data_IF_962985593209
#
_entry.id   IF_962985593209
#
_cell.length_a   1.000
_cell.length_b   1.000
_cell.length_c   1.000
_cell.angle_alpha   90.00
_cell.angle_beta   90.00
_cell.angle_gamma   90.00
#
_symmetry.space_group_name_H-M   'P 1'
#
loop_
_entity.id
_entity.type
_entity.pdbx_description
1 polymer ?
#
# COMPACT_ATOMS: atom_id res chain seq x y z
N UNK A 1 34.26 -40.31 40.09
CA UNK A 1 34.32 -41.39 39.06
C UNK A 1 33.18 -40.76 38.00
N UNK A 2 34.10 -39.67 37.13
CA UNK A 2 33.47 -39.47 35.89
C UNK A 2 32.43 -38.98 35.32
N UNK A 3 32.19 -37.41 35.38
CA UNK A 3 31.15 -37.26 34.27
C UNK A 3 31.74 -37.02 32.70
N UNK A 4 30.71 -37.08 31.99
CA UNK A 4 30.85 -35.95 30.96
C UNK A 4 29.10 -36.29 30.33
N UNK A 5 28.77 -35.56 29.94
CA UNK A 5 28.18 -34.80 28.19
C UNK A 5 27.74 -33.98 28.41
N UNK A 6 28.08 -33.11 27.22
CA UNK A 6 28.44 -32.03 26.22
C UNK A 6 26.69 -31.79 25.69
N UNK A 7 26.27 -30.94 26.28
CA UNK A 7 25.37 -30.13 25.69
C UNK A 7 25.61 -29.38 24.78
N UNK A 8 25.01 -30.29 23.15
CA UNK A 8 24.88 -29.89 22.06
C UNK A 8 24.42 -28.98 21.67
N UNK A 9 24.35 -27.31 21.95
CA UNK A 9 22.90 -26.34 21.11
C UNK A 9 23.79 -26.42 19.71
N UNK A 10 22.49 -27.39 19.08
CA UNK A 10 22.20 -26.82 17.94
C UNK A 10 21.87 -25.45 17.57
N UNK A 11 22.61 -24.75 17.26
CA UNK A 11 22.88 -23.51 16.57
C UNK A 11 21.88 -24.22 15.27
N UNK A 12 20.95 -23.98 14.90
CA UNK A 12 19.46 -23.92 13.64
C UNK A 12 19.80 -22.43 13.24
N UNK A 13 21.16 -21.77 12.44
CA UNK A 13 20.96 -21.12 11.47
C UNK A 13 20.00 -20.86 10.68
N UNK A 14 19.58 -20.28 11.08
CA UNK A 14 18.24 -19.43 10.11
C UNK A 14 18.89 -19.16 8.23
N UNK A 15 19.00 -20.10 7.72
CA UNK A 15 18.94 -19.77 6.51
C UNK A 15 18.02 -18.54 5.91
N UNK A 16 18.58 -17.52 5.88
CA UNK A 16 17.96 -16.53 5.13
C UNK A 16 18.06 -16.78 3.42
N UNK A 17 16.91 -17.36 3.12
CA UNK A 17 16.78 -17.48 1.88
C UNK A 17 16.76 -15.82 1.25
N UNK A 18 17.74 -15.56 1.13
CA UNK A 18 18.26 -14.25 0.56
C UNK A 18 18.18 -14.35 -1.15
N UNK A 19 16.80 -14.87 -1.40
CA UNK A 19 16.77 -15.23 -3.33
C UNK A 19 15.28 -13.65 -2.74
N UNK A 20 16.05 -12.41 -2.56
CA UNK A 20 14.52 -11.43 -2.94
C UNK A 20 14.46 -11.00 -4.03
N UNK A 21 13.82 -12.13 -4.85
CA UNK A 21 13.19 -11.37 -6.28
C UNK A 21 12.83 -10.15 -6.17
N UNK A 22 13.61 -8.92 -7.00
CA UNK A 22 13.27 -7.62 -6.69
C UNK A 22 11.55 -7.81 -7.81
N UNK A 23 10.87 -7.46 -7.35
CA UNK A 23 9.27 -6.69 -7.84
C UNK A 23 9.54 -5.72 -9.10
N UNK A 24 8.59 -6.39 -9.81
CA UNK A 24 9.13 -5.77 -11.55
C UNK A 24 8.40 -4.45 -11.27
N UNK A 25 8.54 -3.47 -11.95
CA UNK A 25 7.77 -2.26 -12.14
C UNK A 25 7.12 -2.80 -13.28
N UNK A 26 5.60 -2.56 -12.99
CA UNK A 26 3.67 -2.42 -13.78
C UNK A 26 4.08 -1.34 -15.19
N UNK A 27 4.57 -0.61 -15.06
CA UNK A 27 3.98 1.10 -15.26
C UNK A 27 3.04 1.64 -14.74
N UNK A 28 2.58 1.98 -15.16
CA UNK A 28 1.03 2.57 -14.85
C UNK A 28 -0.64 2.10 -14.74
N UNK A 29 -0.93 2.14 -13.46
CA UNK A 29 -2.14 1.14 -13.25
C UNK A 29 -3.27 2.29 -12.53
N UNK A 30 -4.46 1.46 -12.79
CA UNK A 30 -5.75 2.18 -12.17
C UNK A 30 -6.63 1.33 -10.89
N UNK A 31 -7.30 1.75 -9.96
CA UNK A 31 -7.92 1.28 -9.70
C UNK A 31 -9.05 0.54 -10.05
N UNK A 32 -9.32 -0.93 -9.69
CA UNK A 32 -10.50 -2.02 -10.37
C UNK A 32 -11.82 -1.37 -10.23
N UNK A 33 -13.03 -0.79 -10.59
CA UNK A 33 -14.02 -0.36 -10.11
C UNK A 33 -15.36 -0.92 -10.85
N UNK A 34 -16.32 -1.42 -10.23
CA UNK A 34 -17.25 -2.05 -10.65
C UNK A 34 -17.72 -1.38 -12.09
N UNK A 35 -17.91 0.22 -11.88
CA UNK A 35 -18.46 0.74 -13.00
C UNK A 35 -17.48 0.77 -14.44
N UNK A 36 -16.63 -0.02 -14.47
CA UNK A 36 -16.11 0.52 -15.73
C UNK A 36 -15.59 -0.78 -15.95
N UNK A 37 -15.86 -2.20 -15.32
CA UNK A 37 -15.88 -3.91 -15.53
C UNK A 37 -16.08 -4.20 -17.34
N UNK A 38 -17.31 -3.33 -17.85
CA UNK A 38 -17.75 -3.71 -19.07
C UNK A 38 -16.77 -2.69 -20.59
N UNK A 39 -16.54 -1.57 -19.96
CA UNK A 39 -15.75 -0.85 -20.73
C UNK A 39 -14.30 -1.69 -20.98
N UNK A 40 -13.46 -1.95 -20.09
CA UNK A 40 -12.07 -2.27 -19.94
C UNK A 40 -12.46 -4.42 -20.53
N UNK A 41 -13.49 -4.71 -20.45
CA UNK A 41 -13.96 -5.97 -21.10
C UNK A 41 -14.01 -5.44 -22.62
N UNK A 42 -14.53 -4.88 -23.11
CA UNK A 42 -15.01 -4.34 -24.75
C UNK A 42 -13.49 -3.62 -24.95
N UNK A 43 -13.43 -2.69 -24.50
CA UNK A 43 -12.53 -1.82 -25.00
C UNK A 43 -11.00 -2.03 -24.94
N UNK A 44 -10.53 -2.62 -24.17
CA UNK A 44 -9.20 -3.16 -23.69
C UNK A 44 -8.24 -1.85 -23.50
N UNK A 45 -8.43 -0.98 -22.87
CA UNK A 45 -7.58 0.14 -22.60
C UNK A 45 -6.60 -0.32 -22.44
N UNK A 46 -5.24 1.17 -22.71
CA UNK A 46 -4.22 0.94 -22.21
C UNK A 46 -3.88 1.10 -21.39
N UNK A 47 -4.00 0.44 -20.18
CA UNK A 47 -3.79 0.44 -18.90
C UNK A 47 -2.39 -0.38 -18.94
N UNK A 48 -1.80 -0.62 -17.77
CA UNK A 48 -0.73 -1.18 -17.85
C UNK A 48 -0.86 -2.46 -17.00
N UNK A 49 -1.59 -2.32 -15.70
CA UNK A 49 -2.28 -2.92 -14.61
C UNK A 49 -3.03 -2.28 -13.66
N UNK A 50 -3.92 -3.59 -13.14
CA UNK A 50 -5.11 -3.02 -12.50
C UNK A 50 -4.76 -3.08 -11.01
N UNK A 51 -5.21 -2.34 -9.78
CA UNK A 51 -5.63 -2.75 -8.27
C UNK A 51 -6.73 -3.06 -7.84
N UNK A 52 -7.00 -4.01 -7.33
CA UNK A 52 -8.45 -4.44 -6.86
C UNK A 52 -8.39 -4.39 -5.48
N UNK A 53 -9.54 -3.79 -4.43
CA UNK A 53 -9.75 -3.64 -3.32
C UNK A 53 -10.20 -4.61 -2.88
N UNK A 54 -9.09 -5.73 -2.19
CA UNK A 54 -9.17 -7.34 -2.14
C UNK A 54 -10.90 -7.49 -1.31
N UNK A 55 -10.85 -6.88 -0.34
CA UNK A 55 -12.57 -7.26 0.45
C UNK A 55 -13.70 -7.21 -0.80
N UNK A 56 -13.84 -6.34 -1.39
CA UNK A 56 -14.47 -6.30 -2.68
C UNK A 56 -14.93 -7.38 -3.66
N UNK A 57 -13.55 -8.82 -3.42
CA UNK A 57 -13.70 -9.84 -4.30
C UNK A 57 -13.68 -11.11 -2.99
N UNK A 58 -13.85 -10.82 -1.87
CA UNK A 58 -14.01 -11.68 -0.72
C UNK A 58 -15.39 -12.42 -0.91
N UNK A 59 -15.86 -13.07 -1.96
CA UNK A 59 -17.05 -13.23 -1.66
C UNK A 59 -17.50 -14.73 -2.47
N UNK A 60 -18.31 -15.48 -2.38
CA UNK A 60 -18.47 -16.90 -2.68
C UNK A 60 -18.31 -17.22 -4.23
N UNK A 61 -18.85 -15.92 -4.75
CA UNK A 61 -19.03 -16.17 -5.95
C UNK A 61 -19.92 -15.17 -6.91
N UNK A 62 -20.29 -14.72 -7.80
CA UNK A 62 -21.22 -14.00 -8.86
C UNK A 62 -20.60 -12.59 -9.33
N UNK A 63 -21.02 -11.69 -9.89
CA UNK A 63 -20.49 -10.65 -10.50
C UNK A 63 -18.96 -9.98 -10.52
N UNK A 64 -18.51 -9.89 -9.40
CA UNK A 64 -17.06 -9.29 -8.97
C UNK A 64 -16.03 -10.28 -9.51
N UNK A 65 -16.79 -11.73 -9.00
CA UNK A 65 -14.86 -12.66 -9.38
C UNK A 65 -15.06 -13.12 -11.09
N UNK A 66 -16.94 -13.29 -11.40
CA UNK A 66 -16.72 -13.08 -13.11
C UNK A 66 -15.79 -12.10 -13.70
N UNK A 67 -15.89 -10.81 -13.44
CA UNK A 67 -15.54 -10.01 -14.33
C UNK A 67 -13.72 -9.76 -13.59
N UNK A 68 -13.69 -10.21 -12.21
CA UNK A 68 -11.53 -10.51 -12.24
C UNK A 68 -11.22 -11.58 -13.02
N UNK A 69 -11.95 -12.18 -12.93
CA UNK A 69 -11.39 -13.13 -13.46
C UNK A 69 -10.90 -13.38 -15.41
N UNK A 70 -11.74 -12.62 -15.75
CA UNK A 70 -11.60 -11.78 -17.28
C UNK A 70 -11.03 -10.93 -17.52
N UNK A 71 -10.76 -9.87 -16.35
CA UNK A 71 -9.95 -8.74 -16.86
C UNK A 71 -8.44 -9.28 -16.09
N UNK A 72 -8.31 -9.82 -15.25
CA UNK A 72 -7.38 -10.61 -15.10
C UNK A 72 -6.39 -11.46 -16.24
N UNK A 73 -7.13 -12.13 -17.14
CA UNK A 73 -6.79 -12.46 -18.30
C UNK A 73 -5.65 -11.79 -19.26
N UNK A 74 -6.60 -10.70 -19.51
CA UNK A 74 -5.72 -9.00 -20.18
C UNK A 74 -5.10 -8.61 -19.28
N UNK A 75 -4.89 -8.30 -18.44
CA UNK A 75 -3.94 -7.56 -17.17
C UNK A 75 -3.34 -7.93 -16.38
N UNK A 76 -2.08 -7.80 -15.62
CA UNK A 76 -1.61 -7.91 -14.44
C UNK A 76 -2.35 -7.07 -13.34
N UNK A 77 -2.15 -7.89 -12.33
CA UNK A 77 -3.20 -7.34 -10.95
C UNK A 77 -2.41 -7.36 -9.78
N UNK A 78 -2.53 -6.01 -9.00
CA UNK A 78 -2.00 -6.47 -7.63
C UNK A 78 -3.45 -6.09 -6.67
N UNK A 79 -2.96 -6.67 -5.36
CA UNK A 79 -4.63 -6.77 -4.10
C UNK A 79 -3.81 -5.51 -3.43
N UNK A 80 -4.73 -5.02 -3.09
CA UNK A 80 -4.70 -3.93 -2.25
C UNK A 80 -6.26 -4.47 -0.81
N UNK A 81 -5.67 -3.85 0.66
CA UNK A 81 -6.34 -4.34 1.16
C UNK A 81 -6.50 -2.94 2.61
N UNK A 82 -7.89 -3.34 3.10
CA UNK A 82 -8.24 -2.33 3.99
C UNK A 82 -8.85 -3.00 5.19
N UNK A 83 -8.29 -3.67 5.74
CA UNK A 83 -9.06 -4.32 6.97
C UNK A 83 -7.98 -5.14 7.39
N UNK A 84 -6.75 -5.47 7.38
CA UNK A 84 -5.69 -6.08 8.05
C UNK A 84 -5.80 -5.39 9.38
N UNK A 85 -5.97 -4.30 9.65
CA UNK A 85 -5.80 -3.56 10.91
C UNK A 85 -4.35 -3.92 11.39
N UNK A 86 -3.28 -3.66 10.48
CA UNK A 86 -2.10 -4.34 11.10
C UNK A 86 -1.36 -3.53 12.36
N UNK A 87 -2.23 -2.68 12.65
CA UNK A 87 -1.44 -2.01 13.67
C UNK A 87 -2.64 -1.66 15.42
N UNK A 88 -3.63 -2.76 14.73
CA UNK A 88 -4.58 -2.97 16.18
C UNK A 88 -4.32 -4.15 17.29
N UNK A 89 -4.62 -3.62 18.39
CA UNK A 89 -4.07 -4.85 19.48
C UNK A 89 -4.94 -5.98 19.72
N UNK A 90 -6.24 -6.25 18.94
CA UNK A 90 -6.99 -7.44 18.64
C UNK A 90 -6.17 -8.62 17.96
N UNK A 91 -6.16 -9.67 18.12
CA UNK A 91 -6.02 -10.93 17.61
C UNK A 91 -5.40 -10.83 15.67
N UNK A 92 -4.71 -11.31 15.09
CA UNK A 92 -4.68 -11.16 14.18
C UNK A 92 -5.85 -12.29 13.24
N UNK A 93 -6.74 -11.55 12.60
CA UNK A 93 -7.95 -12.59 12.13
C UNK A 93 -7.45 -13.57 11.26
N UNK A 94 -7.23 -14.62 11.33
CA UNK A 94 -6.85 -15.70 10.31
C UNK A 94 -7.75 -16.21 9.26
N UNK A 95 -9.02 -16.11 9.60
CA UNK A 95 -10.01 -16.19 8.68
C UNK A 95 -10.54 -14.98 7.69
N UNK A 96 -9.68 -14.15 7.76
CA UNK A 96 -9.64 -13.09 7.11
C UNK A 96 -8.59 -13.45 6.09
N UNK A 97 -7.13 -13.57 6.81
CA UNK A 97 -5.57 -14.08 5.99
C UNK A 97 -5.97 -14.57 5.28
N UNK A 98 -7.10 -16.46 5.99
CA UNK A 98 -7.37 -17.52 4.97
C UNK A 98 -8.03 -16.51 3.55
N UNK A 99 -8.85 -16.18 3.24
CA UNK A 99 -9.79 -15.50 1.83
C UNK A 99 -8.86 -14.65 1.29
N UNK A 100 -8.16 -14.01 1.98
CA UNK A 100 -7.11 -13.17 1.38
C UNK A 100 -6.19 -13.71 0.33
N UNK A 101 -5.90 -15.18 0.92
CA UNK A 101 -4.54 -16.09 0.34
C UNK A 101 -5.35 -16.93 -0.28
N UNK A 102 -6.50 -17.26 -0.26
CA UNK A 102 -7.57 -17.48 -1.51
C UNK A 102 -7.41 -16.94 -2.70
N UNK A 103 -7.25 -15.55 -2.18
CA UNK A 103 -7.41 -14.36 -3.83
C UNK A 103 -6.55 -14.58 -4.34
N UNK A 104 -5.72 -14.39 -3.45
CA UNK A 104 -4.16 -13.89 -4.20
C UNK A 104 -3.57 -15.66 -4.68
N UNK A 105 -4.27 -16.79 -4.26
CA UNK A 105 -3.97 -17.61 -5.29
C UNK A 105 -4.93 -18.10 -6.83
N UNK A 106 -5.70 -17.32 -6.60
CA UNK A 106 -6.84 -16.77 -7.76
C UNK A 106 -6.35 -16.30 -8.96
N UNK A 107 -6.24 -14.87 -8.67
CA UNK A 107 -5.37 -14.30 -9.59
C UNK A 107 -3.75 -13.94 -9.35
N UNK A 108 -3.23 -14.86 -8.77
CA UNK A 108 -2.04 -13.91 -8.99
C UNK A 108 -1.26 -12.97 -8.95
N UNK A 109 -1.86 -12.51 -7.70
CA UNK A 109 -1.38 -10.81 -7.88
C UNK A 109 0.39 -10.67 -7.90
N UNK A 110 0.87 -9.47 -8.28
CA UNK A 110 2.10 -8.90 -8.23
C UNK A 110 2.70 -8.29 -7.26
N UNK A 111 1.73 -8.28 -6.26
CA UNK A 111 2.21 -7.98 -5.05
C UNK A 111 0.61 -7.77 -4.29
N UNK A 112 0.78 -7.66 -2.66
CA UNK A 112 -0.21 -7.50 -2.20
C UNK A 112 0.17 -6.08 -1.20
N UNK A 113 -0.60 -5.33 -0.71
CA UNK A 113 -0.45 -4.51 0.04
C UNK A 113 -1.47 -4.25 0.96
N UNK A 114 -1.40 -3.49 2.21
CA UNK A 114 -2.71 -3.19 3.28
C UNK A 114 -1.79 -1.71 4.00
N UNK A 115 -2.70 -1.12 4.76
CA UNK A 115 -2.75 0.17 4.96
C UNK A 115 -1.45 -0.20 6.84
N UNK A 116 -1.05 1.30 7.28
CA UNK A 116 -0.11 0.86 8.16
C UNK A 116 -1.21 1.62 9.14
N UNK A 117 -2.18 1.06 9.47
CA UNK A 117 -3.46 1.45 10.78
C UNK A 117 -3.58 0.71 11.62
N UNK A 118 -4.41 1.14 12.20
CA UNK A 118 -5.78 0.26 13.20
C UNK A 118 -7.26 1.05 12.65
N UNK A 119 -8.17 -0.10 12.53
CA UNK A 119 -9.28 0.13 12.05
C UNK A 119 -10.37 -0.02 13.24
N UNK A 120 -10.18 -0.60 14.31
CA UNK A 120 -10.93 -1.28 15.52
C UNK A 120 -10.10 -1.65 16.70
N UNK A 121 -11.01 -2.38 17.71
CA UNK A 121 -10.35 -2.87 19.15
C UNK A 121 -11.92 -3.46 19.16
N UNK A 122 -11.39 -4.76 20.33
CA UNK A 122 -12.29 -5.48 21.37
C UNK A 122 -13.50 -6.38 20.32
N UNK A 123 -12.54 -6.20 18.69
CA UNK A 123 -13.95 -6.63 17.80
C UNK A 123 -15.14 -5.97 17.12
N UNK A 124 -15.30 -4.50 17.82
CA UNK A 124 -15.67 -3.23 17.13
C UNK A 124 -14.73 -2.84 16.32
N UNK A 125 -15.33 -2.76 14.73
CA UNK A 125 -14.43 -2.29 13.36
C UNK A 125 -15.36 -0.20 13.40
N UNK A 126 -14.10 0.72 13.32
CA UNK A 126 -14.40 2.29 13.33
C UNK A 126 -14.51 2.29 12.14
N UNK A 127 -14.31 2.10 11.22
CA UNK A 127 -14.86 2.16 9.84
C UNK A 127 -13.93 3.16 9.45
N UNK A 128 -12.34 3.10 10.23
CA UNK A 128 -11.55 4.82 9.65
C UNK A 128 -10.32 3.65 9.97
N UNK A 129 -9.39 4.15 9.37
CA UNK A 129 -8.21 4.44 8.84
C UNK A 129 -6.91 4.73 9.93
N UNK A 130 -7.40 4.61 11.02
CA UNK A 130 -6.17 5.32 12.20
C UNK A 130 -4.91 5.18 12.00
N UNK A 131 -4.02 5.91 12.80
CA UNK A 131 -2.88 6.29 12.69
C UNK A 131 -2.50 5.77 13.97
N UNK A 132 -1.33 5.19 14.19
CA UNK A 132 -0.53 4.63 15.20
C UNK A 132 0.38 5.77 16.32
N UNK A 133 0.69 5.86 17.33
CA UNK A 133 1.31 6.36 17.89
C UNK A 133 2.55 5.89 17.79
N UNK A 134 3.32 6.83 17.71
CA UNK A 134 4.78 6.58 16.65
C UNK A 134 5.99 6.56 17.67
N UNK A 135 6.03 5.37 18.47
CA UNK A 135 7.11 4.53 19.50
C UNK A 135 8.01 3.34 18.96
N UNK A 136 8.82 2.81 20.34
CA UNK A 136 9.85 1.82 19.85
C UNK A 136 8.83 0.27 19.70
N UNK A 137 7.63 0.48 20.62
CA UNK A 137 7.17 -0.23 21.35
C UNK A 137 6.15 -0.26 20.08
N UNK A 138 4.66 0.30 19.35
CA UNK A 138 4.94 -0.05 18.54
C UNK A 138 5.49 -0.02 17.53
N UNK A 139 6.54 0.00 16.73
CA UNK A 139 7.03 -0.59 15.56
C UNK A 139 7.42 -1.91 15.91
N UNK A 140 8.09 -2.24 17.26
CA UNK A 140 7.87 -4.04 17.14
C UNK A 140 6.73 -5.13 17.27
N UNK A 141 5.53 -4.03 18.18
CA UNK A 141 4.38 -4.63 17.60
C UNK A 141 3.93 -4.55 15.79
N UNK A 142 4.05 -3.68 15.37
CA UNK A 142 3.45 -4.08 14.02
C UNK A 142 4.29 -4.94 13.52
N UNK A 143 5.75 -4.87 13.60
CA UNK A 143 7.10 -5.74 13.05
C UNK A 143 6.62 -7.33 12.63
N UNK A 144 6.23 -7.75 13.97
CA UNK A 144 6.12 -8.66 14.45
C UNK A 144 4.75 -9.60 13.69
N UNK A 145 3.64 -8.54 13.71
CA UNK A 145 2.62 -9.22 12.93
C UNK A 145 2.82 -9.33 11.67
N UNK A 146 3.20 -7.88 10.83
CA UNK A 146 3.68 -7.91 9.33
C UNK A 146 4.44 -9.17 9.13
N UNK A 147 5.61 -9.60 9.85
CA UNK A 147 6.46 -10.97 9.96
C UNK A 147 5.05 -12.27 9.94
N UNK A 148 4.66 -12.22 10.76
CA UNK A 148 3.62 -13.18 11.08
C UNK A 148 2.68 -13.14 9.80
N UNK A 149 2.15 -12.36 9.15
CA UNK A 149 1.31 -12.14 7.78
C UNK A 149 2.00 -12.25 6.14
N UNK A 150 3.24 -11.83 6.52
CA UNK A 150 4.13 -12.47 5.67
C UNK A 150 4.51 -14.17 5.29
N UNK A 151 4.30 -14.29 6.83
CA UNK A 151 5.09 -16.07 6.70
C UNK A 151 3.66 -17.05 6.74
N UNK A 152 2.88 -16.27 7.00
CA UNK A 152 1.22 -17.09 6.77
C UNK A 152 0.95 -16.82 4.69
N UNK A 153 0.89 -15.81 4.00
CA UNK A 153 0.63 -15.72 2.77
C UNK A 153 1.94 -16.32 2.05
N UNK A 154 3.44 -16.18 2.80
CA UNK A 154 4.46 -17.24 2.20
C UNK A 154 5.06 -15.58 1.12
N UNK A 155 5.10 -14.58 1.36
CA UNK A 155 5.22 -13.60 0.46
C UNK A 155 5.38 -11.91 1.36
N UNK A 156 6.36 -11.32 0.81
CA UNK A 156 6.45 -10.07 1.43
C UNK A 156 5.11 -9.05 0.97
N UNK A 157 4.41 -8.29 1.40
CA UNK A 157 3.52 -7.36 1.51
C UNK A 157 4.69 -5.85 1.32
N UNK A 158 3.07 -5.46 1.06
CA UNK A 158 3.89 -3.63 1.07
C UNK A 158 2.32 -2.97 2.20
N UNK A 159 3.27 -1.61 2.82
CA UNK A 159 2.37 -1.78 3.94
C UNK A 159 2.27 0.28 3.11
N UNK A 160 1.13 0.88 3.51
CA UNK A 160 1.07 2.15 2.38
C UNK A 160 0.79 2.84 3.89
N UNK A 161 1.59 4.37 3.91
CA UNK A 161 1.36 5.58 5.01
C UNK A 161 -0.05 6.08 4.64
N UNK A 162 -0.80 6.12 5.70
CA UNK A 162 -2.53 6.57 6.10
C UNK A 162 -2.28 8.07 5.84
N UNK A 163 -3.00 8.93 5.45
CA UNK A 163 -3.21 10.19 5.69
C UNK A 163 -4.21 10.14 7.45
N UNK A 164 -3.37 11.65 7.80
CA UNK A 164 -3.82 11.27 9.69
C UNK A 164 -4.43 12.95 9.94
N UNK A 165 -5.64 12.83 10.90
CA UNK A 165 -5.99 14.08 11.49
C UNK A 165 -5.94 14.08 13.00
N UNK A 166 -5.18 13.29 13.59
CA UNK A 166 -4.87 13.39 14.55
C UNK A 166 -3.17 13.22 14.92
N UNK A 167 -3.00 13.45 16.22
CA UNK A 167 -1.07 13.17 16.99
C UNK A 167 -1.56 12.29 18.13
N UNK A 168 -0.62 12.00 18.46
CA UNK A 168 -0.46 11.18 19.90
C UNK A 168 0.43 12.07 20.08
N UNK A 169 0.02 12.40 21.79
CA UNK A 169 1.30 13.25 22.97
C UNK A 169 2.59 12.30 23.13
N UNK A 170 2.04 10.69 23.14
CA UNK A 170 3.22 9.98 23.39
C UNK A 170 4.31 9.39 21.98
N UNK A 171 4.04 9.89 20.93
CA UNK A 171 4.73 10.12 19.88
C UNK A 171 6.49 10.34 19.91
N UNK A 172 7.21 9.36 19.91
CA UNK A 172 8.68 9.67 19.99
C UNK A 172 9.23 10.31 18.69
N UNK A 173 8.94 10.27 17.42
CA UNK A 173 9.41 9.65 15.95
C UNK A 173 8.84 10.66 15.25
N UNK A 174 8.75 10.72 13.96
CA UNK A 174 8.34 11.08 13.20
C UNK A 174 7.08 9.87 12.17
N UNK A 175 6.43 10.31 11.53
CA UNK A 175 5.87 9.22 10.63
C UNK A 175 6.57 8.26 9.16
N UNK A 176 7.62 9.06 9.13
CA UNK A 176 8.74 8.32 7.90
C UNK A 176 9.78 7.98 8.77
N UNK A 177 10.27 8.31 10.36
CA UNK A 177 10.94 7.36 10.29
C UNK A 177 10.73 5.90 10.72
N UNK A 178 8.87 6.23 11.42
CA UNK A 178 8.35 4.86 12.13
C UNK A 178 7.74 3.83 11.32
N UNK A 179 7.63 4.52 9.57
CA UNK A 179 7.34 3.92 8.48
C UNK A 179 8.68 3.57 8.51
N UNK A 180 9.68 3.59 7.97
CA UNK A 180 11.20 3.30 7.48
C UNK A 180 11.11 2.29 8.65
N UNK A 181 11.07 2.34 10.21
CA UNK A 181 11.79 1.58 10.93
C UNK A 181 10.83 -0.20 10.92
N UNK A 182 9.41 0.42 10.75
CA UNK A 182 8.79 -1.19 10.33
C UNK A 182 8.92 -1.30 9.01
N UNK A 183 9.04 -0.70 8.05
CA UNK A 183 9.47 -2.00 6.43
C UNK A 183 10.71 -2.24 6.86
N UNK A 184 12.26 -1.86 7.73
CA UNK A 184 13.27 -2.50 7.60
C UNK A 184 13.34 -3.79 8.71
N UNK A 185 12.14 -3.62 10.29
CA UNK A 185 12.49 -4.79 10.42
C UNK A 185 11.62 -5.69 10.32
N UNK A 186 10.56 -5.63 9.41
CA UNK A 186 9.72 -6.58 8.99
C UNK A 186 10.12 -6.83 7.81
N UNK A 187 11.09 -6.39 6.97
CA UNK A 187 11.33 -6.44 5.82
C UNK A 187 10.10 -6.10 5.37
N UNK A 188 9.22 -5.93 5.13
CA UNK A 188 8.35 -4.99 4.35
C UNK A 188 8.86 -4.62 3.24
N UNK A 189 7.54 -4.00 2.39
CA UNK A 189 7.61 -3.33 1.17
C UNK A 189 6.87 -1.89 1.32
N UNK A 190 7.23 -0.85 0.80
CA UNK A 190 6.31 0.21 0.94
C UNK A 190 5.67 0.43 -0.29
N UNK A 191 4.17 0.64 -0.07
CA UNK A 191 2.97 1.34 -1.19
C UNK A 191 3.26 2.93 -0.59
N UNK A 192 3.98 3.70 -1.03
CA UNK A 192 4.06 5.39 -0.88
C UNK A 192 2.72 6.30 -1.49
N UNK A 193 1.61 6.29 -0.84
CA UNK A 193 0.86 7.19 -1.00
C UNK A 193 0.93 8.67 -1.16
N UNK A 194 1.31 9.81 -2.24
CA UNK A 194 1.63 11.01 -2.44
C UNK A 194 0.67 11.75 -2.21
N UNK A 195 -0.51 11.37 -2.42
CA UNK A 195 -1.67 12.44 -2.16
C UNK A 195 -1.65 12.37 -0.22
N UNK A 196 -1.76 11.21 0.29
CA UNK A 196 -1.62 10.85 1.90
C UNK A 196 -0.79 11.78 2.72
N UNK A 197 0.58 11.98 2.32
CA UNK A 197 1.90 12.51 2.29
C UNK A 197 1.47 14.25 2.70
N UNK A 198 1.26 14.93 1.17
CA UNK A 198 0.56 16.22 0.97
C UNK A 198 -0.73 16.46 1.89
N UNK A 199 -2.02 15.39 2.50
CA UNK A 199 -3.32 15.46 3.12
C UNK A 199 -2.45 15.61 4.63
N UNK A 200 -1.76 14.86 4.92
CA UNK A 200 -0.51 15.02 6.17
C UNK A 200 -0.06 16.16 6.37
N UNK A 201 0.55 16.70 5.54
CA UNK A 201 1.44 17.84 5.67
C UNK A 201 1.03 19.19 5.27
N UNK A 202 -0.18 18.89 4.85
CA UNK A 202 -1.10 19.98 5.35
C UNK A 202 -1.98 20.38 6.98
N UNK A 203 -2.23 19.06 7.20
CA UNK A 203 -2.54 18.70 8.23
C UNK A 203 -2.25 19.28 9.66
N UNK A 204 -0.82 18.83 9.79
CA UNK A 204 0.35 19.19 10.71
C UNK A 204 1.38 19.66 10.35
N UNK A 205 1.57 20.64 9.69
CA UNK A 205 1.92 21.74 9.19
C UNK A 205 3.51 20.87 9.10
N UNK A 206 3.72 20.14 8.48
CA UNK A 206 5.63 20.03 7.69
C UNK A 206 5.68 19.98 6.18
N UNK A 207 7.10 20.09 6.03
CA UNK A 207 7.18 20.71 4.48
C UNK A 207 7.26 18.71 3.89
N UNK A 208 6.42 18.43 2.89
CA UNK A 208 5.96 16.90 2.55
C UNK A 208 7.81 16.58 1.57
N UNK A 209 8.71 17.16 1.20
CA UNK A 209 9.59 17.15 0.74
C UNK A 209 10.65 16.65 2.02
N UNK A 210 10.24 16.61 2.87
CA UNK A 210 11.27 16.15 4.41
C UNK A 210 10.77 14.86 4.63
N UNK A 211 9.27 14.22 4.52
CA UNK A 211 9.24 12.93 4.39
C UNK A 211 9.31 11.97 3.34
N UNK A 212 9.44 12.27 2.06
CA UNK A 212 10.00 11.96 0.78
C UNK A 212 11.33 11.74 0.93
N UNK A 213 12.31 12.79 1.40
CA UNK A 213 13.79 12.72 1.81
C UNK A 213 14.13 11.60 2.58
N UNK A 214 13.14 11.46 3.79
CA UNK A 214 13.40 10.09 4.56
C UNK A 214 12.76 9.05 4.81
N UNK A 215 12.10 8.36 3.25
CA UNK A 215 11.57 7.44 3.34
C UNK A 215 12.49 6.31 2.52
N UNK A 216 12.96 4.88 2.49
CA UNK A 216 14.18 4.38 2.15
C UNK A 216 13.80 4.12 0.74
N UNK A 217 14.39 4.56 -0.06
CA UNK A 217 14.11 4.39 -1.44
C UNK A 217 14.21 2.63 -1.87
N UNK A 218 15.37 1.95 -1.79
CA UNK A 218 14.89 0.63 -1.85
C UNK A 218 13.60 -0.33 -1.13
N UNK A 219 12.88 0.30 -0.65
CA UNK A 219 11.56 -0.05 -0.16
C UNK A 219 10.48 -0.05 -0.69
N UNK A 220 10.27 1.14 -1.32
CA UNK A 220 9.53 1.87 -2.58
C UNK A 220 9.03 1.29 -3.75
N UNK A 221 8.07 0.28 -3.95
CA UNK A 221 7.37 -0.64 -4.42
C UNK A 221 6.44 0.32 -5.44
N UNK A 222 5.28 0.43 -4.90
CA UNK A 222 4.40 1.24 -5.15
C UNK A 222 3.91 2.90 -4.74
N UNK A 223 3.49 3.67 -5.99
CA UNK A 223 2.97 4.81 -5.95
C UNK A 223 1.33 4.69 -5.77
N UNK A 224 0.35 5.32 -5.04
CA UNK A 224 -0.60 5.94 -5.66
C UNK A 224 -1.01 7.53 -5.21
N UNK A 225 -1.92 8.09 -6.21
CA UNK A 225 -1.99 9.50 -6.70
C UNK A 225 -3.50 9.48 -6.40
N UNK A 226 -4.20 10.48 -5.82
CA UNK A 226 -4.92 11.07 -5.50
C UNK A 226 -5.71 12.29 -5.33
N UNK A 227 -7.18 12.27 -5.28
CA UNK A 227 -7.72 13.81 -5.02
C UNK A 227 -7.82 13.77 -3.99
N UNK A 228 -8.53 15.18 -3.02
CA UNK A 228 -8.47 15.08 -1.69
C UNK A 228 -9.63 16.07 -1.48
N UNK A 229 -10.88 16.33 -0.34
CA UNK A 229 -11.32 16.99 -0.45
C UNK A 229 -10.85 18.26 0.82
N UNK A 230 -10.50 19.30 0.26
CA UNK A 230 -10.38 20.60 0.94
C UNK A 230 -11.36 21.29 1.63
N UNK A 231 -11.07 21.07 3.05
CA UNK A 231 -12.40 22.02 3.68
C UNK A 231 -11.66 23.64 4.30
N UNK A 232 -10.87 23.88 3.68
CA UNK A 232 -9.88 25.20 4.70
C UNK A 232 -8.50 24.61 5.12
N UNK A 233 -9.25 24.50 6.92
CA UNK A 233 -8.17 24.37 7.53
C UNK A 233 -8.07 23.07 7.48
N UNK A 234 -8.67 21.88 7.08
CA UNK A 234 -8.23 20.75 7.24
C UNK A 234 -8.47 19.89 5.72
N UNK A 235 -7.75 19.28 5.45
CA UNK A 235 -7.67 18.30 4.55
C UNK A 235 -8.48 16.94 4.52
N UNK A 236 -9.71 16.34 3.83
CA UNK A 236 -9.87 15.05 4.32
C UNK A 236 -9.82 14.15 2.63
N UNK A 237 -8.65 13.27 3.31
CA UNK A 237 -8.28 12.25 2.35
C UNK A 237 -9.83 11.26 1.40
N UNK A 238 -10.33 11.62 1.09
CA UNK A 238 -11.49 10.94 0.15
C UNK A 238 -11.26 10.95 -1.16
N UNK A 239 -10.32 10.61 -1.97
CA UNK A 239 -10.09 10.05 -3.36
C UNK A 239 -11.30 10.42 -3.75
N UNK A 240 -11.71 10.98 -3.93
CA UNK A 240 -13.47 11.83 -4.56
C UNK A 240 -12.90 12.80 -5.64
N UNK A 241 -11.51 13.43 -5.41
CA UNK A 241 -11.72 14.45 -6.93
C UNK A 241 -9.91 14.21 -7.53
N UNK A 242 -10.14 15.02 -8.68
CA UNK A 242 -8.52 14.63 -9.36
C UNK A 242 -7.88 15.38 -8.55
N UNK A 243 -6.74 14.40 -9.53
CA UNK A 243 -5.05 14.95 -8.65
C UNK A 243 -4.33 16.57 -8.65
N UNK A 244 -4.74 16.92 -7.82
CA UNK A 244 -4.10 18.83 -8.00
C UNK A 244 -2.69 18.54 -8.27
N UNK A 245 -2.32 19.75 -8.77
CA UNK A 245 -0.92 20.52 -9.02
C UNK A 245 -0.47 20.36 -8.34
N UNK A 246 -0.10 20.87 -6.45
CA UNK A 246 0.90 20.43 -5.95
C UNK A 246 1.02 18.90 -5.44
N UNK A 247 0.04 17.82 -5.54
CA UNK A 247 0.20 16.55 -5.65
C UNK A 247 0.96 15.83 -6.77
N UNK A 248 0.66 16.55 -8.07
CA UNK A 248 1.75 16.38 -8.74
C UNK A 248 3.00 17.19 -9.31
N UNK A 249 3.34 17.77 -8.37
CA UNK A 249 4.60 18.21 -8.18
C UNK A 249 5.85 17.35 -7.11
N UNK A 250 4.65 17.24 -5.90
CA UNK A 250 5.42 16.32 -5.17
C UNK A 250 5.35 14.79 -5.63
N UNK A 251 4.80 14.60 -6.43
CA UNK A 251 5.01 12.99 -7.62
C UNK A 251 6.13 12.77 -8.59
N UNK A 252 6.55 14.29 -9.02
CA UNK A 252 7.82 14.70 -9.62
C UNK A 252 9.00 14.82 -8.64
N UNK A 253 9.09 15.03 -7.87
CA UNK A 253 10.29 14.76 -6.05
C UNK A 253 10.41 13.21 -5.97
N UNK A 254 9.11 12.78 -6.08
CA UNK A 254 8.69 11.19 -5.54
C UNK A 254 9.74 10.47 -6.73
N UNK A 255 9.50 10.51 -8.04
CA UNK A 255 10.19 9.96 -9.18
C UNK A 255 11.48 10.44 -9.10
N UNK A 256 11.86 11.91 -9.03
CA UNK A 256 13.33 12.01 -9.02
C UNK A 256 14.28 11.54 -7.59
N UNK A 257 13.46 11.11 -6.61
CA UNK A 257 14.53 10.40 -5.68
C UNK A 257 13.93 9.26 -5.91
N UNK A 258 12.93 8.34 -5.76
CA UNK A 258 13.15 7.12 -6.54
C UNK A 258 13.34 6.24 -7.37
N UNK A 259 13.42 7.40 -8.60
CA UNK A 259 12.99 6.51 -9.26
C UNK A 259 12.27 5.87 -9.85
N UNK A 260 11.51 5.13 -11.35
CA UNK A 260 10.86 4.98 -12.14
C UNK A 260 9.89 3.39 -10.90
N UNK A 261 8.76 4.08 -10.15
CA UNK A 261 8.46 2.97 -9.26
C UNK A 261 6.85 2.75 -9.72
N UNK A 262 6.14 1.55 -9.84
CA UNK A 262 4.54 1.55 -10.29
C UNK A 262 3.72 2.63 -9.82
N UNK A 263 3.16 3.10 -10.76
CA UNK A 263 2.42 4.39 -10.27
C UNK A 263 0.42 3.91 -10.58
N UNK A 264 0.01 4.31 -9.50
CA UNK A 264 -1.71 4.18 -10.05
C UNK A 264 -1.98 5.69 -9.56
N UNK A 265 -3.43 5.63 -10.37
CA UNK A 265 -4.84 6.94 -9.94
C UNK A 265 -5.44 5.97 -9.43
N UNK A 266 -5.94 6.30 -7.75
CA UNK A 266 -6.75 5.79 -7.30
C UNK A 266 -8.24 7.09 -6.69
N UNK A 267 -9.37 6.62 -6.99
CA UNK A 267 -10.56 6.87 -7.07
C UNK A 267 -11.60 5.83 -6.47
N UNK A 268 -12.29 6.43 -5.19
CA UNK A 268 -12.59 5.88 -4.24
C UNK A 268 -14.15 6.16 -4.17
N UNK A 269 -14.09 7.45 -4.45
CA UNK A 269 -15.62 8.19 -4.49
C UNK A 269 -15.53 8.98 -5.57
N UNK A 270 -16.69 9.56 -6.13
CA UNK A 270 -17.24 10.38 -7.59
C UNK A 270 -16.92 9.45 -8.54
N UNK A 271 -16.68 8.00 -8.54
CA UNK A 271 -16.12 7.50 -9.78
C UNK A 271 -16.36 8.22 -11.16
N UNK A 272 -15.18 8.63 -11.55
CA UNK A 272 -15.61 9.30 -13.25
C UNK A 272 -15.67 8.27 -14.35
N UNK A 273 -15.69 9.31 -15.56
CA UNK A 273 -15.73 8.50 -16.36
C UNK A 273 -14.27 7.54 -16.99
N UNK A 274 -14.33 6.31 -18.06
CA UNK A 274 -12.88 5.60 -17.76
C UNK A 274 -12.06 6.26 -18.68
N UNK A 275 -12.34 7.61 -19.47
CA UNK A 275 -11.44 8.71 -20.32
C UNK A 275 -10.91 9.10 -19.53
N UNK A 276 -12.00 9.65 -18.45
CA UNK A 276 -11.04 11.22 -17.12
C UNK A 276 -10.01 10.01 -16.62
N UNK A 277 -10.35 9.28 -16.03
CA UNK A 277 -9.13 8.66 -15.45
C UNK A 277 -7.77 8.20 -16.21
N UNK A 278 -8.11 8.06 -17.90
CA UNK A 278 -7.21 7.89 -18.50
C UNK A 278 -6.11 9.22 -19.06
N UNK A 279 -7.16 9.78 -18.79
CA UNK A 279 -6.35 11.38 -19.18
C UNK A 279 -5.76 11.87 -17.67
N UNK A 280 -6.17 11.29 -16.57
CA UNK A 280 -4.96 11.43 -15.36
C UNK A 280 -3.80 10.41 -15.33
N UNK A 281 -3.74 9.54 -15.94
CA UNK A 281 -3.18 8.46 -16.13
C UNK A 281 -1.93 8.99 -17.07
N UNK A 282 -2.26 9.02 -17.88
CA UNK A 282 -1.91 9.74 -19.53
C UNK A 282 -0.79 11.50 -18.73
N UNK A 283 -1.01 11.82 -17.95
CA UNK A 283 -0.45 13.09 -16.85
C UNK A 283 0.66 12.38 -16.11
N UNK A 284 0.55 11.59 -15.27
CA UNK A 284 1.58 10.80 -14.49
C UNK A 284 2.43 10.46 -15.30
N UNK A 285 2.27 9.62 -16.51
CA UNK A 285 3.09 9.17 -17.55
C UNK A 285 3.86 10.22 -18.55
N UNK A 286 3.55 11.35 -18.38
CA UNK A 286 4.05 12.47 -19.16
C UNK A 286 5.00 12.76 -18.14
N UNK A 287 4.74 13.05 -16.70
CA UNK A 287 5.59 13.34 -16.18
C UNK A 287 6.81 12.57 -16.04
N UNK A 288 6.57 11.20 -15.59
CA UNK A 288 7.52 10.45 -15.43
C UNK A 288 8.86 10.20 -16.90
N UNK A 289 7.78 10.31 -17.36
CA UNK A 289 8.43 10.34 -19.43
C UNK A 289 10.04 11.60 -19.63
N UNK A 290 9.31 12.53 -18.82
CA UNK A 290 9.96 13.96 -19.01
C UNK A 290 11.57 13.56 -18.37
N UNK A 291 11.34 13.23 -17.52
CA UNK A 291 12.53 12.95 -16.57
C UNK A 291 13.11 11.65 -16.96
N UNK A 292 12.74 10.47 -17.98
CA UNK A 292 13.68 9.71 -18.93
C UNK A 292 14.37 10.87 -19.40
N UNK A 293 14.05 11.94 -20.10
CA UNK A 293 14.26 12.37 -21.40
C UNK A 293 15.94 13.46 -20.88
N UNK A 294 15.75 13.32 -19.22
CA UNK A 294 16.55 14.82 -18.90
C UNK A 294 17.82 14.19 -18.15
N UNK A 295 17.59 12.51 -18.16
CA UNK A 295 19.13 11.79 -16.92
C UNK A 295 19.87 11.13 -18.57
#
# INVERSE_FOLDING_TARGET
MLWPDSFFYLLLGRLTMSNTKQLPNLGFGLGLRADHYETILADKPSVDWFEVITENYLVPGGKPLYYLDHIRADYPMVMHGVSLSIGGTDALNFDYLRQVKALAERIEPTWISDHLCWTGVNGVNLHDLLPLPYTEEAIQHVANRVSTVQDFLGRRILLENVSSYITYAHSEMTEWDFLSAVAERSDCLILLDINNIYVSSHNHDFDPLVYLHNVPVNRVQQFHLAGHLNLGNIIIDSHGDKVIDPVWSLYEAALHRFGPVSTMIERDDNIPSFEELLAELEIARKIAGSLRLAA
#
